data_IF_362676366490
#
_entry.id   IF_362676366490
#
_cell.length_a   1.000
_cell.length_b   1.000
_cell.length_c   1.000
_cell.angle_alpha   90.00
_cell.angle_beta   90.00
_cell.angle_gamma   90.00
#
_symmetry.space_group_name_H-M   'P 1'
#
loop_
_entity.id
_entity.type
_entity.pdbx_description
1 polymer ?
#
# COMPACT_ATOMS: atom_id res chain seq x y z
N UNK A 1 18.16 8.84 4.70
CA UNK A 1 16.25 8.76 4.65
C UNK A 1 16.20 7.83 5.91
N UNK A 2 16.05 8.09 6.84
CA UNK A 2 15.63 7.39 8.09
C UNK A 2 14.16 6.73 8.24
N UNK A 3 14.23 5.30 8.16
CA UNK A 3 12.63 4.85 8.20
C UNK A 3 12.35 4.79 9.97
N UNK A 4 10.87 5.18 9.29
CA UNK A 4 10.05 5.60 10.36
C UNK A 4 9.87 4.19 11.79
N UNK A 5 10.50 5.11 13.11
CA UNK A 5 10.15 3.87 14.45
C UNK A 5 9.40 2.63 14.20
N UNK A 6 8.10 3.85 13.84
CA UNK A 6 6.50 3.02 13.44
C UNK A 6 6.73 2.04 12.20
N UNK A 7 7.40 1.77 11.68
CA UNK A 7 7.55 1.56 9.91
C UNK A 7 8.64 0.28 10.37
N UNK A 8 9.70 0.43 11.32
CA UNK A 8 10.79 -0.22 11.17
C UNK A 8 10.30 -1.06 12.63
N UNK A 9 9.66 -0.86 13.27
CA UNK A 9 8.66 -2.12 14.39
C UNK A 9 7.88 -2.98 13.86
N UNK A 10 7.40 -2.29 13.00
CA UNK A 10 6.03 -2.82 11.67
C UNK A 10 7.16 -4.12 11.66
N UNK A 11 8.06 -3.59 10.48
CA UNK A 11 8.82 -4.10 10.00
C UNK A 11 9.40 -5.79 10.35
N UNK A 12 10.22 -5.64 11.90
CA UNK A 12 10.62 -6.45 12.68
C UNK A 12 9.60 -7.46 13.22
N UNK A 13 8.36 -7.26 13.46
CA UNK A 13 7.10 -8.32 13.66
C UNK A 13 7.51 -9.49 12.93
N UNK A 14 7.55 -10.42 13.45
CA UNK A 14 7.49 -12.05 12.83
C UNK A 14 6.17 -11.75 11.90
N UNK A 15 6.55 -13.12 11.09
CA UNK A 15 5.39 -13.07 9.92
C UNK A 15 4.51 -14.35 10.35
N UNK A 16 3.12 -14.60 10.40
CA UNK A 16 2.42 -15.29 10.83
C UNK A 16 2.60 -16.43 10.05
N UNK A 17 2.22 -17.76 10.68
CA UNK A 17 2.11 -19.22 9.54
C UNK A 17 1.53 -18.80 8.14
N UNK A 18 1.96 -19.27 7.49
CA UNK A 18 1.08 -19.39 6.15
C UNK A 18 -0.24 -19.62 5.93
N UNK A 19 -0.72 -20.97 6.91
CA UNK A 19 -2.05 -21.53 7.28
C UNK A 19 -2.42 -21.06 8.43
N UNK A 20 -2.12 -20.06 8.91
CA UNK A 20 -2.73 -19.25 10.06
C UNK A 20 -4.08 -18.52 9.61
N UNK A 21 -5.03 -18.73 10.45
CA UNK A 21 -5.87 -17.95 10.41
C UNK A 21 -6.13 -16.19 10.16
N UNK A 22 -5.15 -15.73 10.87
CA UNK A 22 -5.29 -14.45 10.59
C UNK A 22 -4.45 -13.99 8.95
N UNK A 23 -3.67 -15.07 8.70
CA UNK A 23 -3.23 -15.24 7.25
C UNK A 23 -3.96 -15.20 6.17
N UNK A 24 -4.66 -16.05 6.27
CA UNK A 24 -6.14 -16.18 5.26
C UNK A 24 -7.09 -15.45 5.44
N UNK A 25 -7.26 -14.71 6.39
CA UNK A 25 -8.55 -13.39 6.80
C UNK A 25 -7.37 -12.18 6.29
N UNK A 26 -6.16 -11.93 6.07
CA UNK A 26 -5.53 -11.01 5.29
C UNK A 26 -5.16 -10.87 4.35
N UNK A 27 -5.32 -12.04 3.63
CA UNK A 27 -5.32 -12.41 2.34
C UNK A 27 -6.67 -11.86 1.83
N UNK A 28 -8.09 -12.64 2.35
CA UNK A 28 -9.00 -12.38 1.94
C UNK A 28 -9.14 -11.06 2.15
N UNK A 29 -9.18 -10.23 2.95
CA UNK A 29 -8.81 -8.44 3.19
C UNK A 29 -8.70 -8.30 1.95
N UNK A 30 -7.92 -8.11 2.00
CA UNK A 30 -7.10 -7.36 0.03
C UNK A 30 -7.68 -8.09 -1.08
N UNK A 31 -7.83 -9.63 -1.42
CA UNK A 31 -8.62 -9.89 -2.07
C UNK A 31 -10.22 -8.84 -2.52
N UNK A 32 -11.06 -8.55 -1.63
CA UNK A 32 -11.93 -7.29 -1.35
C UNK A 32 -11.46 -6.38 -1.61
N UNK A 33 -10.42 -5.64 -0.81
CA UNK A 33 -9.98 -4.40 -0.85
C UNK A 33 -9.62 -3.99 -2.85
N UNK A 34 -8.93 -4.85 -2.84
CA UNK A 34 -8.49 -5.06 -4.36
C UNK A 34 -9.91 -5.06 -5.44
N UNK A 35 -10.65 -5.91 -5.34
CA UNK A 35 -12.18 -5.75 -6.35
C UNK A 35 -12.64 -4.46 -6.00
N UNK A 36 -12.95 -4.09 -4.82
CA UNK A 36 -13.27 -2.26 -4.56
C UNK A 36 -12.62 -1.62 -4.78
N UNK A 37 -11.38 -1.32 -4.88
CA UNK A 37 -10.33 -0.56 -5.32
C UNK A 37 -10.70 -0.48 -6.73
N UNK A 38 -10.60 -1.45 -7.19
CA UNK A 38 -10.70 -1.33 -9.13
C UNK A 38 -11.91 -1.10 -9.33
N UNK A 39 -13.01 -1.24 -8.36
CA UNK A 39 -14.14 -0.55 -9.16
C UNK A 39 -14.56 0.90 -8.76
N UNK A 40 -14.32 1.30 -7.60
CA UNK A 40 -14.15 2.72 -7.21
C UNK A 40 -13.01 3.58 -8.05
N UNK A 41 -12.11 3.08 -8.45
CA UNK A 41 -10.83 3.66 -9.16
C UNK A 41 -11.20 4.53 -10.20
N UNK A 42 -12.34 3.37 -10.69
CA UNK A 42 -12.94 4.11 -12.10
C UNK A 42 -14.19 4.84 -12.30
N UNK A 43 -14.45 5.25 -11.17
CA UNK A 43 -15.50 6.19 -10.50
C UNK A 43 -14.89 7.64 -9.77
N UNK A 44 -13.93 6.98 -8.85
CA UNK A 44 -13.90 8.48 -7.79
C UNK A 44 -12.21 8.92 -8.40
N UNK A 45 -11.86 8.03 -8.95
CA UNK A 45 -10.06 8.17 -9.19
C UNK A 45 -9.20 8.26 -7.94
N UNK A 46 -8.15 9.36 -7.95
CA UNK A 46 -7.29 9.43 -6.80
C UNK A 46 -7.98 9.74 -5.47
N UNK A 47 -9.00 10.01 -5.41
CA UNK A 47 -10.19 9.69 -4.37
C UNK A 47 -10.37 8.88 -3.62
N UNK A 48 -10.33 7.33 -4.01
CA UNK A 48 -10.79 6.49 -3.63
C UNK A 48 -10.31 6.19 -2.34
N UNK A 49 -11.11 5.46 -1.62
CA UNK A 49 -10.50 4.87 -0.03
C UNK A 49 -10.69 3.96 0.14
N UNK A 50 -9.51 2.94 0.45
CA UNK A 50 -9.77 1.55 0.66
C UNK A 50 -10.22 1.50 1.97
N UNK A 51 -10.96 0.40 2.17
CA UNK A 51 -12.15 -0.30 3.47
C UNK A 51 -10.89 -0.44 4.74
N UNK A 52 -11.01 -0.10 5.62
CA UNK A 52 -10.15 -0.78 6.89
C UNK A 52 -10.03 -2.12 6.84
N UNK A 53 -8.83 -2.54 7.27
CA UNK A 53 -8.31 -4.50 7.31
C UNK A 53 -9.14 -4.90 9.13
N UNK A 54 -9.33 -6.07 8.50
CA UNK A 54 -10.13 -6.27 10.10
C UNK A 54 -8.87 -6.42 11.05
N UNK A 55 -9.13 -5.86 12.58
CA UNK A 55 -8.11 -6.29 13.61
C UNK A 55 -7.56 -7.67 13.61
N UNK A 56 -5.79 -7.49 13.03
CA UNK A 56 -5.34 -8.38 13.07
C UNK A 56 -3.67 -8.30 13.40
N UNK A 57 -3.12 -9.12 13.79
CA UNK A 57 -1.70 -9.12 14.04
C UNK A 57 -1.11 -8.03 12.74
N UNK A 58 -0.25 -7.88 13.02
CA UNK A 58 0.84 -7.27 12.04
C UNK A 58 1.65 -8.27 10.82
N UNK A 59 2.23 -9.31 11.56
CA UNK A 59 2.52 -10.77 11.16
C UNK A 59 1.82 -11.36 10.10
N UNK A 60 0.20 -11.10 10.22
CA UNK A 60 -0.64 -11.58 8.89
C UNK A 60 0.10 -10.60 7.85
N UNK A 61 0.69 -10.14 7.44
CA UNK A 61 1.20 -9.21 6.40
C UNK A 61 1.57 -9.95 5.27
N UNK A 62 1.95 -11.16 5.82
CA UNK A 62 2.81 -12.52 5.03
C UNK A 62 1.22 -12.52 3.85
N UNK A 63 0.31 -12.67 4.44
CA UNK A 63 -1.06 -12.89 3.58
C UNK A 63 -1.55 -11.77 2.60
N UNK A 64 -1.67 -10.37 3.08
CA UNK A 64 -1.22 -8.73 2.24
C UNK A 64 -0.41 -9.43 0.82
N UNK A 65 1.35 -9.70 1.46
CA UNK A 65 1.93 -9.69 0.22
C UNK A 65 1.53 -10.30 -0.81
N UNK A 66 0.97 -11.55 -0.25
CA UNK A 66 0.85 -13.16 -1.20
C UNK A 66 -0.19 -12.83 -2.18
N UNK A 67 -1.37 -12.44 -1.48
CA UNK A 67 -2.53 -11.56 -2.59
C UNK A 67 -2.26 -10.61 -3.00
N UNK A 68 -1.15 -10.01 -3.14
CA UNK A 68 -1.16 -8.78 -4.14
C UNK A 68 -0.15 -9.67 -5.03
N UNK A 69 0.95 -10.14 -4.65
CA UNK A 69 1.45 -10.92 -5.69
C UNK A 69 0.75 -11.88 -6.58
N UNK A 70 -0.38 -12.34 -5.72
CA UNK A 70 -1.12 -13.02 -7.19
C UNK A 70 -2.70 -12.92 -7.77
N UNK A 71 -3.10 -11.43 -7.23
CA UNK A 71 -3.75 -10.47 -8.10
C UNK A 71 -3.21 -9.44 -9.19
N UNK A 72 -1.73 -9.58 -8.63
CA UNK A 72 -1.10 -8.12 -9.66
C UNK A 72 -1.78 -7.23 -9.76
N UNK A 73 -2.06 -6.52 -8.71
CA UNK A 73 -2.92 -4.84 -9.05
C UNK A 73 -1.68 -3.51 -9.66
N UNK A 74 -2.47 -2.79 -9.95
CA UNK A 74 -1.85 -1.42 -10.59
C UNK A 74 -1.13 -1.20 -9.45
N UNK A 75 -0.05 -0.07 -9.88
CA UNK A 75 1.15 0.07 -8.99
C UNK A 75 0.22 1.53 -7.77
N UNK A 76 -0.79 2.41 -8.26
CA UNK A 76 -2.06 2.60 -7.17
C UNK A 76 -2.39 1.97 -6.40
N UNK A 77 -3.15 0.91 -7.15
CA UNK A 77 -4.32 -0.19 -6.58
C UNK A 77 -3.33 -0.84 -4.91
N UNK A 78 -2.02 -1.29 -5.60
CA UNK A 78 -1.19 -1.66 -4.71
C UNK A 78 -0.51 -0.92 -3.79
N UNK A 79 -0.21 0.46 -3.86
CA UNK A 79 -0.03 1.31 -2.78
C UNK A 79 -0.75 1.71 -1.72
N UNK A 80 -2.31 2.05 -2.98
CA UNK A 80 -3.63 2.17 -1.62
C UNK A 80 -3.86 1.41 -0.55
N UNK A 81 -3.95 0.18 -1.15
CA UNK A 81 -4.02 -1.19 0.11
C UNK A 81 -2.92 -1.58 0.94
N UNK A 82 -1.79 -1.10 0.46
CA UNK A 82 -0.76 -0.89 1.46
C UNK A 82 -0.60 0.06 2.58
N UNK A 83 -0.98 1.00 1.78
CA UNK A 83 -1.21 2.26 3.07
C UNK A 83 -2.38 1.83 3.94
N UNK A 84 -3.67 1.32 3.73
CA UNK A 84 -4.96 1.32 4.38
C UNK A 84 -4.21 0.09 5.52
N UNK A 85 -3.49 -1.25 5.27
CA UNK A 85 -2.92 -2.05 6.30
C UNK A 85 -2.07 -1.12 6.75
N UNK A 86 -0.87 -0.80 6.36
CA UNK A 86 -0.12 -0.17 7.37
C UNK A 86 -0.86 0.88 8.36
N UNK A 87 -1.66 1.87 7.99
CA UNK A 87 -2.47 2.83 9.06
C UNK A 87 -3.16 1.76 10.05
N UNK A 88 -4.05 0.57 9.62
CA UNK A 88 -4.23 0.14 10.84
C UNK A 88 -3.25 -1.05 11.50
N UNK A 89 -2.04 -0.96 11.77
CA UNK A 89 -1.22 -1.28 12.41
C UNK A 89 -0.64 0.00 13.16
N UNK A 90 -0.98 1.33 12.98
CA UNK A 90 -0.43 2.56 13.77
C UNK A 90 0.90 3.01 12.61
N UNK A 91 0.90 2.60 11.67
CA UNK A 91 2.15 3.18 10.82
C UNK A 91 1.73 4.23 9.46
N UNK A 92 2.22 5.44 9.72
CA UNK A 92 1.93 6.40 8.95
C UNK A 92 3.05 6.04 7.19
N UNK A 93 2.11 6.20 5.97
CA UNK A 93 2.65 5.97 4.93
C UNK A 93 1.83 6.66 3.90
N UNK A 94 2.45 7.86 3.16
CA UNK A 94 1.76 8.07 2.14
C UNK A 94 1.84 7.92 0.98
N UNK A 95 0.79 7.28 0.02
CA UNK A 95 0.98 7.82 -1.58
C UNK A 95 1.44 8.44 -2.46
N UNK A 96 2.67 8.54 -3.15
CA UNK A 96 2.91 9.47 -3.88
C UNK A 96 3.18 8.81 -5.35
N UNK A 97 2.68 9.59 -6.20
CA UNK A 97 2.37 9.41 -7.50
C UNK A 97 2.97 10.64 -8.17
N UNK A 98 3.88 10.08 -9.19
CA UNK A 98 5.06 10.49 -10.10
C UNK A 98 5.06 9.90 -11.40
N UNK A 99 5.41 11.10 -12.23
CA UNK A 99 4.96 10.91 -13.76
C UNK A 99 6.55 10.60 -14.27
N UNK A 100 7.21 9.84 -15.13
CA UNK A 100 8.75 10.00 -15.83
C UNK A 100 9.26 11.37 -16.08
N UNK A 101 10.49 11.71 -16.08
CA UNK A 101 10.58 12.83 -16.59
C UNK A 101 11.21 12.62 -18.02
N UNK A 102 11.08 11.66 -18.70
CA UNK A 102 11.26 11.57 -19.79
C UNK A 102 10.48 12.12 -20.90
N UNK A 103 11.14 12.92 -21.81
CA UNK A 103 9.92 13.61 -22.80
C UNK A 103 9.46 12.73 -23.63
N UNK A 104 9.87 10.78 -23.98
CA UNK A 104 9.29 10.16 -24.83
C UNK A 104 8.21 9.01 -24.54
N UNK A 105 8.28 8.75 -23.42
CA UNK A 105 6.44 8.37 -23.13
C UNK A 105 6.20 8.53 -21.49
N UNK A 106 4.60 8.58 -21.67
CA UNK A 106 4.31 9.10 -20.59
C UNK A 106 4.35 7.81 -19.73
N UNK A 107 4.92 7.58 -18.40
CA UNK A 107 4.96 6.64 -17.89
C UNK A 107 4.23 6.98 -16.02
N UNK A 108 3.78 6.96 -15.70
CA UNK A 108 2.85 7.33 -14.74
C UNK A 108 2.90 6.10 -12.92
N UNK A 109 3.88 6.23 -12.18
CA UNK A 109 3.82 5.58 -11.25
C UNK A 109 3.64 6.00 -9.50
N UNK A 110 3.14 4.84 -8.67
CA UNK A 110 2.59 5.07 -7.71
C UNK A 110 3.24 4.22 -6.39
N UNK A 111 3.93 4.84 -5.47
CA UNK A 111 4.36 4.01 -4.38
C UNK A 111 4.13 4.69 -3.38
N UNK A 112 4.88 3.62 -2.14
CA UNK A 112 4.59 4.59 -0.87
C UNK A 112 5.78 4.99 -0.41
N UNK A 113 5.88 6.51 0.52
CA UNK A 113 7.04 7.52 0.72
C UNK A 113 8.20 6.61 1.05
N UNK A 114 7.86 5.84 2.17
CA UNK A 114 9.27 4.59 2.67
C UNK A 114 9.60 3.57 1.54
N UNK A 115 9.17 3.72 0.58
CA UNK A 115 9.22 2.79 -0.82
C UNK A 115 10.13 3.89 -1.61
N UNK A 116 10.39 5.15 -1.74
CA UNK A 116 11.09 6.18 -2.32
C UNK A 116 12.21 5.86 -2.59
N UNK A 117 13.16 5.12 -3.46
CA UNK A 117 14.24 4.92 -3.69
C UNK A 117 14.90 5.93 -4.15
N UNK A 118 16.50 6.52 -4.20
CA UNK A 118 17.17 7.34 -4.80
C UNK A 118 16.48 7.68 -6.19
N UNK A 119 16.75 6.15 -6.63
CA UNK A 119 16.30 6.11 -8.37
C UNK A 119 14.83 6.56 -8.55
N UNK A 120 13.40 6.58 -7.86
CA UNK A 120 12.34 6.78 -7.89
C UNK A 120 12.40 8.40 -8.22
N UNK A 121 12.66 9.19 -7.14
CA UNK A 121 13.01 10.63 -6.50
C UNK A 121 14.30 11.33 -8.07
N UNK A 122 14.70 10.11 -8.79
CA UNK A 122 15.52 10.94 -10.20
C UNK A 122 14.85 10.80 -11.09
N UNK A 123 14.07 9.89 -11.36
CA UNK A 123 13.70 9.29 -12.96
C UNK A 123 11.79 10.32 -12.73
N UNK A 124 10.80 10.02 -11.87
CA UNK A 124 10.01 10.29 -11.22
C UNK A 124 9.82 11.88 -10.41
N UNK A 125 8.91 12.34 -11.48
CA UNK A 125 8.07 13.86 -10.88
C UNK A 125 7.11 13.67 -9.87
N UNK A 126 6.99 14.09 -8.75
CA UNK A 126 5.92 13.99 -7.53
C UNK A 126 4.34 14.90 -8.73
N UNK A 127 3.52 14.27 -8.70
CA UNK A 127 2.43 15.20 -9.28
C UNK A 127 1.00 15.02 -8.09
N UNK A 128 1.24 14.27 -7.32
CA UNK A 128 -0.18 14.09 -6.57
C UNK A 128 0.77 13.21 -4.68
N UNK A 129 0.72 13.38 -3.98
CA UNK A 129 0.11 13.17 -2.95
C UNK A 129 -1.15 12.66 -1.99
N UNK A 130 -1.30 11.35 -1.86
CA UNK A 130 -2.00 10.99 -0.85
C UNK A 130 -1.55 10.93 0.24
N UNK A 131 -2.73 11.46 1.77
CA UNK A 131 -1.98 11.42 2.65
C UNK A 131 -2.25 10.63 3.57
N UNK A 132 -1.47 9.75 4.10
CA UNK A 132 -1.97 8.58 5.14
C UNK A 132 -2.73 8.72 5.43
N UNK A 133 -3.66 7.38 5.46
CA UNK A 133 -5.28 7.48 6.62
C UNK A 133 -5.01 6.84 7.60
N UNK A 134 -4.38 8.26 8.17
CA UNK A 134 -4.42 7.55 10.13
C UNK A 134 -5.90 7.19 10.62
N UNK A 135 -6.08 5.79 10.84
CA UNK A 135 -7.35 5.64 11.90
C UNK A 135 -6.74 6.26 13.16
N UNK A 136 -7.29 6.99 13.27
CA UNK A 136 -7.30 7.67 14.74
C UNK A 136 -8.30 7.01 15.65
N UNK A 137 -7.60 6.44 16.52
CA UNK A 137 -8.19 5.43 17.28
C UNK A 137 -8.82 6.39 18.39
#
# INVERSE_FOLDING_TARGET
MTIPEDLATYLRTPRSPRWSPHTVRAAWWVCRAYYFASRDLKTDGVRTVVRPPPDLPAGARRGVDAALRRLDPTCLQRSLIKQRWLAGHGVSADVMIGVDKSDATFAAHAWLDYESTYESNRFYRIIHRIPAQVTRQ
#
